data_IF_243332997338
#
_entry.id   IF_243332997338
#
_cell.length_a   1.000
_cell.length_b   1.000
_cell.length_c   1.000
_cell.angle_alpha   90.00
_cell.angle_beta   90.00
_cell.angle_gamma   90.00
#
_symmetry.space_group_name_H-M   'P 1'
#
loop_
_entity.id
_entity.type
_entity.pdbx_description
1 polymer ?
#
# COMPACT_ATOMS: atom_id res chain seq x y z
N UNK A 1 7.77 -14.36 32.24
CA UNK A 1 7.37 -15.24 31.38
C UNK A 1 6.81 -14.35 30.58
N UNK A 2 7.12 -14.54 29.38
CA UNK A 2 6.80 -13.46 27.88
C UNK A 2 5.71 -13.59 27.24
N UNK A 3 4.56 -14.89 27.58
CA UNK A 3 3.38 -15.73 27.68
C UNK A 3 2.58 -14.94 28.22
N UNK A 4 2.49 -13.90 29.49
CA UNK A 4 1.47 -13.41 30.32
C UNK A 4 1.43 -11.80 29.76
N UNK A 5 2.40 -10.92 29.72
CA UNK A 5 2.45 -9.65 29.79
C UNK A 5 3.14 -9.08 28.48
N UNK A 6 2.54 -8.09 27.73
CA UNK A 6 2.88 -7.35 26.74
C UNK A 6 4.21 -6.40 27.51
N UNK A 7 5.18 -6.71 26.59
CA UNK A 7 6.72 -6.46 27.34
C UNK A 7 6.26 -4.64 26.84
N UNK A 8 5.49 -4.17 26.67
CA UNK A 8 5.64 -3.05 26.26
C UNK A 8 5.06 -2.32 27.25
N UNK A 9 3.75 -2.93 27.59
CA UNK A 9 2.85 -2.51 29.11
C UNK A 9 3.80 -2.85 30.22
N UNK A 10 4.55 -3.57 30.47
CA UNK A 10 5.29 -3.60 31.55
C UNK A 10 6.26 -2.29 31.57
N UNK A 11 6.96 -1.83 30.39
CA UNK A 11 7.41 -0.80 30.32
C UNK A 11 7.27 0.22 30.61
N UNK A 12 5.90 0.60 30.39
CA UNK A 12 5.17 1.71 30.62
C UNK A 12 4.64 1.98 32.04
N UNK A 13 4.34 0.63 33.07
CA UNK A 13 4.30 1.09 34.12
C UNK A 13 5.69 0.83 35.08
N UNK A 14 6.90 0.02 34.21
CA UNK A 14 7.92 0.68 35.07
C UNK A 14 8.25 2.39 35.00
N UNK A 15 7.78 2.57 33.96
CA UNK A 15 8.03 4.33 33.18
C UNK A 15 7.52 5.25 34.88
N UNK A 16 5.94 4.91 34.80
CA UNK A 16 5.11 5.39 35.43
C UNK A 16 5.36 5.35 36.85
N UNK A 17 5.27 4.20 37.07
CA UNK A 17 5.55 3.94 38.95
C UNK A 17 7.04 3.81 39.34
N UNK A 18 8.27 3.70 38.51
CA UNK A 18 9.30 3.69 39.39
C UNK A 18 10.29 4.72 38.98
N UNK A 19 10.38 5.46 37.38
CA UNK A 19 10.88 6.32 36.72
C UNK A 19 10.74 7.80 37.99
N UNK A 20 9.44 8.12 38.24
CA UNK A 20 9.51 9.34 39.42
C UNK A 20 10.02 9.03 41.04
N UNK A 21 9.75 8.10 41.11
CA UNK A 21 10.39 7.73 42.88
C UNK A 21 12.21 7.05 42.13
N UNK A 22 12.67 6.93 41.98
CA UNK A 22 14.06 7.10 41.68
C UNK A 22 14.78 7.83 41.17
N UNK A 23 13.66 9.33 40.43
CA UNK A 23 14.44 10.35 40.08
C UNK A 23 14.79 11.60 41.41
N UNK A 24 13.53 11.09 42.10
CA UNK A 24 13.06 11.87 43.38
C UNK A 24 14.75 11.46 44.75
N UNK A 25 14.98 9.96 44.58
CA UNK A 25 15.97 9.43 45.40
C UNK A 25 17.48 9.77 45.15
N UNK A 26 17.58 9.52 43.56
CA UNK A 26 18.86 9.60 42.78
C UNK A 26 19.12 10.49 41.79
N UNK A 27 19.02 11.84 41.80
CA UNK A 27 18.64 13.19 40.36
C UNK A 27 19.76 12.81 39.60
N UNK A 28 20.89 12.37 39.97
CA UNK A 28 22.55 12.12 39.22
C UNK A 28 22.25 10.64 38.14
N UNK A 29 21.27 9.54 38.33
CA UNK A 29 21.07 8.28 37.92
C UNK A 29 20.26 8.51 36.53
N UNK A 30 20.64 8.13 35.27
CA UNK A 30 20.07 8.47 33.87
C UNK A 30 19.93 7.26 33.70
N UNK A 31 18.44 6.90 33.45
CA UNK A 31 17.88 5.37 33.55
C UNK A 31 17.53 5.58 32.10
N UNK A 32 18.32 4.97 31.81
CA UNK A 32 18.02 4.61 29.65
C UNK A 32 17.58 3.07 29.96
N UNK A 33 16.30 3.04 29.09
CA UNK A 33 15.57 1.55 28.52
C UNK A 33 16.77 1.22 27.56
N UNK A 34 17.76 0.25 27.62
CA UNK A 34 18.39 -0.07 26.99
C UNK A 34 17.91 -1.70 26.08
N UNK A 35 17.90 -2.39 24.94
CA UNK A 35 17.62 -3.40 24.62
C UNK A 35 16.56 -3.66 23.11
N UNK A 36 15.71 -4.71 23.03
CA UNK A 36 15.40 -5.04 21.85
C UNK A 36 14.11 -4.03 21.86
N UNK A 37 13.59 -3.45 22.34
CA UNK A 37 12.49 -2.13 22.28
C UNK A 37 13.33 -0.97 21.54
N UNK A 38 14.51 -0.66 22.15
CA UNK A 38 15.14 0.66 21.48
C UNK A 38 15.68 0.32 20.17
N UNK A 39 16.09 -0.82 19.76
CA UNK A 39 16.61 -1.10 18.57
C UNK A 39 15.14 -1.08 17.66
N UNK A 40 14.21 -1.68 18.26
CA UNK A 40 13.10 -1.27 17.57
C UNK A 40 12.34 -0.56 17.16
N UNK A 41 12.21 0.48 17.92
CA UNK A 41 11.88 1.80 17.94
C UNK A 41 12.47 2.47 16.65
N UNK A 42 13.91 2.49 16.81
CA UNK A 42 14.86 3.22 15.96
C UNK A 42 14.65 2.26 14.45
N UNK A 43 14.23 1.01 14.32
CA UNK A 43 14.70 0.40 13.21
C UNK A 43 13.19 1.24 12.63
N UNK A 44 11.72 0.94 13.55
CA UNK A 44 10.63 1.29 12.63
C UNK A 44 10.78 2.91 12.86
N UNK A 45 11.33 3.81 12.92
CA UNK A 45 11.51 5.35 12.93
C UNK A 45 12.36 5.08 11.44
N UNK A 46 13.35 4.41 10.78
CA UNK A 46 13.98 4.28 9.80
C UNK A 46 12.95 3.60 8.85
N UNK A 47 12.25 2.71 8.98
CA UNK A 47 11.34 2.56 7.75
C UNK A 47 9.66 3.30 7.60
N UNK A 48 9.46 4.08 8.75
CA UNK A 48 8.93 5.25 7.95
C UNK A 48 9.27 6.24 7.30
N UNK A 49 10.82 6.68 7.66
CA UNK A 49 11.52 7.80 7.00
C UNK A 49 11.57 6.60 5.54
N UNK A 50 12.13 5.94 5.45
CA UNK A 50 12.28 4.83 4.06
C UNK A 50 10.98 5.09 3.37
N UNK A 51 9.85 5.16 3.98
CA UNK A 51 8.66 4.39 3.65
C UNK A 51 8.32 6.07 2.98
N UNK A 52 8.43 7.27 3.93
CA UNK A 52 8.26 8.27 3.29
C UNK A 52 9.16 8.82 2.13
N UNK A 53 10.43 8.90 1.81
CA UNK A 53 11.04 8.24 0.81
C UNK A 53 10.26 8.12 -0.40
N UNK A 54 10.35 6.83 -0.31
CA UNK A 54 9.30 5.55 -1.26
C UNK A 54 8.34 6.44 -2.13
N UNK A 55 7.41 6.73 -0.97
CA UNK A 55 6.01 7.17 -1.80
C UNK A 55 6.71 8.84 -2.17
N UNK A 56 7.61 9.49 -2.12
CA UNK A 56 7.99 10.89 -2.79
C UNK A 56 8.55 10.34 -4.19
N UNK A 57 9.59 9.30 -4.24
CA UNK A 57 9.74 8.57 -5.23
C UNK A 57 9.33 8.22 -6.20
N UNK A 58 8.37 7.42 -5.86
CA UNK A 58 7.31 6.40 -6.79
C UNK A 58 6.08 7.77 -7.31
N UNK A 59 5.79 8.70 -6.63
CA UNK A 59 5.15 9.78 -6.81
C UNK A 59 5.82 10.56 -8.03
N UNK A 60 6.98 10.82 -7.72
CA UNK A 60 8.23 11.69 -8.56
C UNK A 60 8.22 11.02 -10.32
N UNK A 61 8.53 10.05 -9.73
CA UNK A 61 8.62 8.64 -11.14
C UNK A 61 7.44 8.65 -11.91
N UNK A 62 6.30 8.73 -11.46
CA UNK A 62 4.74 8.81 -11.78
C UNK A 62 4.48 9.80 -12.24
N UNK A 63 5.02 10.95 -11.98
CA UNK A 63 4.29 12.53 -12.59
C UNK A 63 5.11 12.85 -14.01
N UNK A 64 6.79 12.38 -14.14
CA UNK A 64 7.59 12.43 -14.89
C UNK A 64 7.01 11.25 -15.92
N UNK A 65 6.42 10.07 -16.05
CA UNK A 65 5.84 8.93 -16.90
C UNK A 65 4.07 9.42 -17.74
N UNK A 66 3.75 10.10 -16.68
CA UNK A 66 2.41 10.48 -17.18
C UNK A 66 2.49 12.21 -17.64
N UNK A 67 3.27 12.81 -17.12
CA UNK A 67 3.53 14.21 -17.48
C UNK A 67 2.48 15.49 -16.81
N UNK A 68 1.90 14.75 -15.36
CA UNK A 68 0.59 15.19 -15.07
C UNK A 68 1.01 15.17 -13.40
N UNK A 69 0.69 15.75 -12.49
CA UNK A 69 0.40 15.45 -11.05
C UNK A 69 -1.06 15.07 -10.38
N UNK A 70 -1.77 14.95 -11.42
CA UNK A 70 -3.28 14.40 -10.68
C UNK A 70 -3.29 12.60 -11.05
N UNK A 71 -2.93 12.30 -12.30
CA UNK A 71 -3.03 11.56 -12.88
C UNK A 71 -2.04 9.52 -11.51
N UNK A 72 -0.76 10.46 -11.03
CA UNK A 72 -0.10 9.61 -9.95
C UNK A 72 -0.83 9.58 -8.79
N UNK A 73 -1.62 10.45 -8.37
CA UNK A 73 -2.64 10.33 -6.93
C UNK A 73 -4.01 9.12 -7.21
N UNK A 74 -4.43 9.05 -8.55
CA UNK A 74 -5.07 7.95 -8.77
C UNK A 74 -4.47 6.48 -8.52
N UNK A 75 -3.16 6.42 -9.33
CA UNK A 75 -2.49 5.25 -9.19
C UNK A 75 -2.21 4.84 -7.66
N UNK A 76 -1.80 6.06 -7.05
CA UNK A 76 -1.20 5.79 -5.75
C UNK A 76 -2.45 5.92 -4.52
N UNK A 77 -3.59 5.73 -4.97
CA UNK A 77 -4.78 5.84 -4.40
C UNK A 77 -5.67 4.38 -4.31
N UNK A 78 -4.86 3.46 -4.92
CA UNK A 78 -5.16 2.18 -4.95
C UNK A 78 -4.16 1.20 -3.26
N UNK A 79 -2.89 2.30 -2.67
CA UNK A 79 -2.00 2.07 -1.66
C UNK A 79 -2.89 1.54 -0.40
N UNK A 80 -3.70 2.38 0.18
CA UNK A 80 -4.39 2.53 1.47
C UNK A 80 -5.27 1.11 1.49
N UNK A 81 -5.91 0.88 0.47
CA UNK A 81 -6.42 -0.82 -0.20
C UNK A 81 -5.79 -1.98 0.20
N UNK A 82 -4.65 -1.99 -0.80
CA UNK A 82 -3.32 -2.76 -0.06
C UNK A 82 -3.19 -3.21 1.54
N UNK A 83 -2.87 -2.08 1.67
CA UNK A 83 -2.74 -1.76 3.49
C UNK A 83 -3.54 -2.55 4.22
N UNK A 84 -5.19 -2.57 4.16
CA UNK A 84 -6.51 -2.87 4.45
C UNK A 84 -6.37 -4.49 4.33
N UNK A 85 -6.32 -5.01 3.29
CA UNK A 85 -5.72 -6.20 2.67
C UNK A 85 -4.67 -7.14 3.42
N UNK A 86 -3.63 -6.31 3.51
CA UNK A 86 -2.89 -6.78 4.47
C UNK A 86 -3.01 -7.03 5.93
N UNK A 87 -3.61 -5.97 6.38
CA UNK A 87 -4.14 -5.91 8.03
C UNK A 87 -5.01 -7.00 7.99
N UNK A 88 -5.84 -6.98 6.80
CA UNK A 88 -7.27 -8.22 6.68
C UNK A 88 -6.27 -9.73 6.78
N UNK A 89 -5.31 -10.04 6.44
CA UNK A 89 -4.47 -11.26 6.25
C UNK A 89 -3.59 -11.64 7.28
N UNK A 90 -3.26 -10.90 8.17
CA UNK A 90 -3.13 -10.98 9.61
C UNK A 90 -4.17 -11.25 10.28
N UNK A 91 -4.84 -10.74 10.58
CA UNK A 91 -6.17 -10.94 11.34
C UNK A 91 -7.08 -11.88 10.82
N UNK A 92 -7.37 -12.55 9.41
CA UNK A 92 -7.54 -14.06 9.19
C UNK A 92 -6.40 -15.47 9.75
N UNK A 93 -5.25 -14.86 9.75
CA UNK A 93 -4.18 -15.85 10.11
C UNK A 93 -3.86 -16.15 11.25
N UNK A 94 -4.69 -14.94 12.55
CA UNK A 94 -3.98 -15.26 13.66
C UNK A 94 -2.64 -14.60 13.69
N UNK A 95 -2.37 -13.39 12.89
CA UNK A 95 -0.84 -13.41 13.11
C UNK A 95 -0.49 -11.68 13.48
N UNK A 96 0.20 -11.66 14.46
CA UNK A 96 0.24 -9.86 14.83
C UNK A 96 1.21 -8.95 14.04
N UNK A 97 0.50 -7.97 13.74
CA UNK A 97 1.76 -6.81 12.96
C UNK A 97 2.65 -6.71 13.61
N UNK A 98 4.15 -6.85 12.95
CA UNK A 98 5.20 -7.24 13.34
C UNK A 98 6.17 -5.57 12.39
N UNK A 99 7.01 -5.46 12.91
CA UNK A 99 7.81 -4.49 12.01
C UNK A 99 8.26 -5.19 10.34
N UNK A 100 8.22 -6.65 10.36
CA UNK A 100 8.78 -7.61 9.27
C UNK A 100 7.17 -7.16 8.21
N UNK A 101 5.99 -6.89 8.69
CA UNK A 101 4.85 -7.08 8.47
C UNK A 101 4.87 -5.23 7.30
N UNK A 102 5.24 -4.35 8.15
CA UNK A 102 5.41 -3.19 7.79
C UNK A 102 6.01 -3.18 6.50
N UNK A 103 7.45 -3.81 6.68
CA UNK A 103 8.19 -3.99 5.54
C UNK A 103 7.56 -4.56 4.61
N UNK A 104 6.50 -5.29 4.46
CA UNK A 104 5.53 -6.11 3.65
C UNK A 104 4.89 -5.41 2.32
N UNK A 105 3.92 -4.32 3.99
CA UNK A 105 3.38 -3.38 3.37
C UNK A 105 4.01 -2.31 2.52
N UNK A 106 5.26 -2.10 3.27
CA UNK A 106 6.21 -1.26 2.14
C UNK A 106 6.23 -1.49 0.92
N UNK A 107 6.99 -3.08 0.13
CA UNK A 107 6.93 -3.36 -0.60
C UNK A 107 5.91 -3.26 -1.43
N UNK A 108 4.63 -3.68 -0.85
CA UNK A 108 3.44 -4.01 -1.53
C UNK A 108 2.56 -2.33 -2.48
N UNK A 109 3.22 -1.41 -1.61
CA UNK A 109 3.08 -0.22 -2.47
C UNK A 109 4.05 -0.21 -3.56
N UNK A 110 4.68 -0.71 -3.86
CA UNK A 110 5.43 -0.90 -5.15
C UNK A 110 4.78 -1.73 -6.21
N UNK A 111 4.41 -2.96 -5.66
CA UNK A 111 3.58 -3.63 -6.40
C UNK A 111 2.19 -3.01 -6.89
N UNK A 112 1.46 -2.74 -6.13
CA UNK A 112 -0.12 -2.14 -6.14
C UNK A 112 0.41 -0.79 -7.17
N UNK A 113 0.84 -0.39 -7.43
CA UNK A 113 1.56 1.16 -7.89
C UNK A 113 1.72 0.45 -9.06
N UNK A 114 2.73 -0.33 -9.94
CA UNK A 114 2.94 -0.95 -10.80
C UNK A 114 1.55 -1.38 -11.63
N UNK A 115 0.68 -2.26 -11.29
CA UNK A 115 -0.57 -2.72 -11.51
C UNK A 115 -1.31 -1.89 -12.21
N UNK A 116 -1.66 -0.54 -11.05
CA UNK A 116 -2.65 0.35 -11.59
C UNK A 116 -1.74 1.48 -12.34
N UNK A 117 -0.46 1.48 -12.40
CA UNK A 117 0.18 2.53 -13.77
C UNK A 117 0.08 1.68 -15.04
N UNK A 118 0.20 0.31 -14.66
CA UNK A 118 -0.05 -0.19 -16.46
C UNK A 118 -1.47 -0.08 -17.05
N UNK A 119 -2.52 0.58 -15.92
CA UNK A 119 -3.72 0.09 -16.45
C UNK A 119 -4.21 1.73 -16.63
N UNK A 120 -3.45 2.57 -16.02
CA UNK A 120 -3.77 4.05 -16.92
C UNK A 120 -2.68 4.29 -17.50
N UNK A 121 -1.67 3.86 -17.90
CA UNK A 121 -0.95 4.01 -18.95
C UNK A 121 -1.69 3.42 -20.24
N UNK A 122 -2.19 2.09 -20.16
CA UNK A 122 -3.55 1.73 -21.63
C UNK A 122 -4.48 2.74 -21.67
N UNK A 123 -5.50 3.04 -20.24
CA UNK A 123 -6.30 4.42 -20.78
C UNK A 123 -5.46 5.35 -21.63
N UNK A 124 -4.32 6.37 -21.08
CA UNK A 124 -3.86 7.27 -21.89
C UNK A 124 -3.84 6.98 -23.54
N UNK A 125 -2.63 5.62 -24.01
CA UNK A 125 -2.28 5.57 -24.92
C UNK A 125 -3.85 5.48 -25.92
N UNK A 126 -4.64 4.45 -25.22
CA UNK A 126 -6.00 4.18 -26.19
C UNK A 126 -6.59 5.72 -26.18
N UNK A 127 -6.51 6.67 -25.84
CA UNK A 127 -7.32 7.94 -25.61
C UNK A 127 -6.27 8.65 -26.77
N UNK A 128 -5.07 8.17 -26.70
CA UNK A 128 -4.33 9.02 -28.04
C UNK A 128 -4.67 8.46 -29.57
N UNK A 129 -4.81 7.02 -29.03
CA UNK A 129 -5.34 6.64 -30.09
C UNK A 129 -6.85 7.36 -31.28
N UNK A 130 -7.49 8.05 -30.45
CA UNK A 130 -8.36 9.16 -30.83
C UNK A 130 -10.03 8.28 -30.31
N UNK A 131 -9.61 7.42 -29.48
CA UNK A 131 -10.84 6.65 -28.68
C UNK A 131 -11.31 7.91 -27.79
N UNK A 132 -12.68 7.20 -27.52
CA UNK A 132 -13.40 7.73 -26.58
C UNK A 132 -13.13 7.01 -24.77
N UNK A 133 -13.06 8.22 -24.20
CA UNK A 133 -12.86 8.09 -22.48
C UNK A 133 -13.65 6.98 -22.15
N UNK A 134 -14.98 6.41 -22.33
CA UNK A 134 -15.85 5.52 -22.20
C UNK A 134 -15.10 4.20 -22.85
N UNK A 135 -14.82 4.25 -24.12
CA UNK A 135 -13.96 2.81 -24.95
C UNK A 135 -12.76 2.47 -24.37
N UNK A 136 -11.91 3.34 -23.83
CA UNK A 136 -10.81 3.40 -23.73
C UNK A 136 -10.65 2.99 -21.93
N UNK A 137 -11.52 3.20 -21.27
CA UNK A 137 -11.38 3.01 -19.45
C UNK A 137 -12.12 1.37 -19.78
N UNK A 138 -13.59 1.36 -20.49
CA UNK A 138 -13.71 -0.36 -20.52
C UNK A 138 -12.73 -1.52 -21.37
N UNK A 139 -12.28 -1.23 -21.98
CA UNK A 139 -11.19 -1.41 -23.08
C UNK A 139 -9.95 -1.84 -22.09
N UNK A 140 -9.47 -0.97 -21.15
CA UNK A 140 -8.55 -1.12 -20.59
C UNK A 140 -9.01 -2.46 -18.93
N UNK A 141 -10.04 -2.23 -19.00
CA UNK A 141 -11.16 -3.05 -17.68
C UNK A 141 -10.69 -4.83 -18.14
N UNK A 142 -11.33 -4.69 -19.76
CA UNK A 142 -11.64 -6.06 -20.29
C UNK A 142 -9.92 -6.64 -20.99
N UNK A 143 -9.10 -5.74 -21.39
CA UNK A 143 -7.49 -6.69 -21.49
C UNK A 143 -6.11 -6.72 -20.45
N UNK A 144 -6.77 -5.68 -19.39
CA UNK A 144 -5.84 -5.60 -18.51
C UNK A 144 -6.39 -6.69 -17.33
N UNK A 145 -7.51 -6.68 -16.92
CA UNK A 145 -8.17 -7.98 -16.12
C UNK A 145 -7.28 -9.27 -16.16
N UNK A 146 -7.41 -10.18 -17.28
CA UNK A 146 -6.46 -10.97 -16.91
C UNK A 146 -5.09 -11.63 -17.05
N UNK A 147 -4.21 -10.33 -17.41
CA UNK A 147 -2.94 -10.01 -16.98
C UNK A 147 -2.47 -9.97 -15.32
N UNK A 148 -3.45 -8.91 -14.56
CA UNK A 148 -3.42 -8.26 -13.77
C UNK A 148 -4.22 -9.35 -12.59
N UNK A 149 -4.93 -10.46 -12.70
CA UNK A 149 -5.55 -11.16 -11.87
C UNK A 149 -4.12 -12.23 -12.12
N UNK A 150 -4.08 -12.43 -13.49
CA UNK A 150 -2.84 -13.76 -13.21
C UNK A 150 -1.23 -13.51 -12.65
N UNK A 151 -0.91 -11.86 -12.45
CA UNK A 151 -0.05 -12.01 -12.10
C UNK A 151 -0.07 -11.97 -10.44
N UNK A 152 -1.65 -11.15 -9.46
CA UNK A 152 -1.92 -11.45 -8.57
C UNK A 152 -1.98 -12.93 -7.95
N UNK A 153 -2.55 -13.80 -8.39
CA UNK A 153 -2.59 -15.24 -8.09
C UNK A 153 -1.50 -16.08 -8.11
N UNK A 154 -0.37 -16.10 -9.12
CA UNK A 154 0.66 -16.22 -9.10
C UNK A 154 1.84 -15.94 -8.27
N UNK A 155 1.97 -14.42 -7.53
CA UNK A 155 2.14 -14.19 -6.39
C UNK A 155 1.51 -14.24 -5.42
N UNK A 156 0.06 -14.69 -4.92
CA UNK A 156 -0.40 -15.23 -3.79
C UNK A 156 -0.11 -16.41 -3.43
N UNK A 157 0.06 -17.45 -4.72
CA UNK A 157 0.48 -18.97 -4.72
C UNK A 157 1.72 -18.96 -4.09
N UNK A 158 2.45 -18.11 -5.08
CA UNK A 158 4.02 -18.05 -4.98
C UNK A 158 4.45 -18.14 -3.63
N UNK A 159 3.62 -17.23 -2.81
CA UNK A 159 4.19 -16.78 -1.23
C UNK A 159 3.36 -17.67 0.07
N UNK A 160 2.22 -18.50 -0.60
CA UNK A 160 1.68 -19.38 0.56
C UNK A 160 2.82 -20.37 0.47
N UNK A 161 3.92 -21.28 0.26
CA UNK A 161 4.64 -22.22 0.70
C UNK A 161 4.92 -21.35 2.05
N UNK A 162 5.60 -20.65 1.90
CA UNK A 162 6.33 -19.56 3.06
C UNK A 162 5.69 -19.19 4.28
N UNK A 163 4.20 -19.20 3.58
CA UNK A 163 2.95 -18.59 5.16
C UNK A 163 2.67 -20.51 5.93
N UNK A 164 3.25 -21.37 5.29
CA UNK A 164 2.73 -22.72 5.92
C UNK A 164 4.24 -23.22 6.37
N UNK A 165 5.23 -22.83 6.60
CA UNK A 165 6.73 -22.61 6.87
C UNK A 165 6.78 -22.93 8.41
N UNK A 166 7.19 -24.09 8.80
CA UNK A 166 7.11 -24.53 10.15
C UNK A 166 8.51 -24.17 10.94
N UNK A 167 9.72 -23.98 10.23
CA UNK A 167 11.49 -23.65 10.33
C UNK A 167 11.36 -22.42 11.34
N UNK A 168 12.22 -22.10 11.91
CA UNK A 168 12.37 -20.79 13.22
C UNK A 168 12.68 -19.71 12.48
N UNK A 169 13.69 -19.74 11.20
CA UNK A 169 13.53 -18.78 10.51
C UNK A 169 12.54 -17.94 9.42
N UNK A 170 12.20 -19.25 9.23
CA UNK A 170 11.17 -18.73 7.79
C UNK A 170 10.24 -17.93 9.12
N UNK A 171 9.50 -18.54 9.97
CA UNK A 171 8.86 -17.95 10.84
C UNK A 171 8.90 -16.35 11.25
N UNK A 172 10.38 -15.79 11.00
CA UNK A 172 10.22 -14.26 10.92
C UNK A 172 10.05 -13.46 9.98
N UNK A 173 9.44 -14.34 8.54
CA UNK A 173 9.31 -13.54 7.33
C UNK A 173 7.86 -14.29 7.08
N UNK A 174 7.18 -14.99 7.60
CA UNK A 174 5.54 -15.44 7.14
C UNK A 174 4.81 -14.05 7.74
N UNK A 175 4.55 -12.83 8.35
CA UNK A 175 3.97 -11.86 8.68
C UNK A 175 4.72 -10.71 7.35
N UNK A 176 6.03 -10.91 6.72
CA UNK A 176 6.11 -10.40 5.38
C UNK A 176 5.48 -10.74 4.22
N UNK A 177 4.98 -12.11 4.40
CA UNK A 177 4.62 -12.91 2.99
C UNK A 177 3.05 -12.67 3.13
N UNK A 178 2.17 -12.58 4.44
CA UNK A 178 0.93 -12.37 4.47
C UNK A 178 0.61 -10.95 4.31
N UNK A 179 1.42 -10.01 4.32
CA UNK A 179 1.20 -9.23 3.84
C UNK A 179 1.13 -8.22 3.00
N UNK A 180 2.34 -8.99 1.98
CA UNK A 180 2.36 -8.74 0.28
C UNK A 180 1.02 -9.70 -0.23
N UNK A 181 0.70 -11.13 0.21
CA UNK A 181 0.09 -12.06 -0.61
C UNK A 181 -1.42 -11.09 -0.53
N UNK A 182 -1.77 -10.99 0.84
CA UNK A 182 -3.36 -10.65 0.92
C UNK A 182 -4.05 -9.55 0.68
N UNK A 183 -3.01 -8.65 0.83
CA UNK A 183 -2.51 -6.55 0.52
C UNK A 183 -2.59 -6.95 -1.06
N UNK A 184 -1.93 -7.27 -1.98
CA UNK A 184 -1.80 -7.28 -3.80
C UNK A 184 -3.10 -8.24 -3.85
N UNK A 185 -3.84 -9.16 -2.94
CA UNK A 185 -5.03 -9.76 -3.68
C UNK A 185 -6.04 -8.74 -3.31
N UNK A 186 -6.11 -8.40 -2.28
CA UNK A 186 -6.87 -7.67 -2.06
C UNK A 186 -7.26 -5.82 -2.83
N UNK A 187 -5.92 -5.16 -2.81
CA UNK A 187 -5.54 -4.13 -3.78
C UNK A 187 -6.07 -4.66 -5.17
N UNK A 188 -5.92 -5.92 -5.93
CA UNK A 188 -6.45 -5.80 -7.45
C UNK A 188 -7.91 -5.84 -7.64
N UNK A 189 -8.42 -6.15 -6.68
CA UNK A 189 -10.18 -6.68 -6.87
C UNK A 189 -10.71 -4.96 -6.46
N UNK A 190 -9.70 -4.25 -5.76
CA UNK A 190 -10.28 -2.86 -5.75
C UNK A 190 -9.81 -1.59 -6.76
N UNK A 191 -8.39 -2.24 -7.29
CA UNK A 191 -7.88 -1.44 -8.17
C UNK A 191 -8.59 -1.41 -9.62
N UNK A 192 -8.82 -3.20 -10.14
CA UNK A 192 -9.87 -2.76 -10.91
C UNK A 192 -10.88 -2.20 -11.24
N UNK A 193 -11.60 -1.27 -10.38
CA UNK A 193 -12.88 -0.83 -10.13
C UNK A 193 -12.50 0.87 -9.97
N UNK A 194 -11.59 1.07 -8.47
CA UNK A 194 -11.18 2.19 -8.25
C UNK A 194 -10.38 2.95 -9.46
N UNK A 195 -9.57 2.28 -10.20
CA UNK A 195 -8.43 3.18 -11.02
C UNK A 195 -9.40 3.59 -12.40
N UNK A 196 -10.43 3.03 -12.52
CA UNK A 196 -11.70 3.37 -13.81
C UNK A 196 -12.07 4.34 -13.54
N UNK A 197 -12.51 4.37 -12.06
CA UNK A 197 -13.80 5.06 -11.57
C UNK A 197 -12.82 6.71 -11.30
N UNK A 198 -11.84 6.64 -10.51
CA UNK A 198 -11.11 7.96 -10.31
C UNK A 198 -10.59 8.25 -11.72
N UNK A 199 -10.05 7.56 -12.85
CA UNK A 199 -9.90 8.69 -13.82
C UNK A 199 -11.05 9.34 -14.50
N UNK A 200 -12.47 8.69 -14.45
CA UNK A 200 -13.51 8.93 -14.58
C UNK A 200 -13.72 10.62 -13.99
N UNK A 201 -13.22 10.13 -12.85
CA UNK A 201 -14.00 11.53 -11.60
C UNK A 201 -12.71 12.85 -11.97
N UNK A 202 -11.29 12.38 -12.22
CA UNK A 202 -10.42 13.13 -12.74
C UNK A 202 -10.67 13.86 -14.14
N UNK A 203 -11.15 13.22 -15.17
CA UNK A 203 -11.80 13.60 -16.15
C UNK A 203 -12.50 14.71 -16.16
N UNK A 204 -13.84 14.60 -15.70
CA UNK A 204 -14.95 15.27 -15.25
C UNK A 204 -14.36 16.33 -14.20
N UNK A 205 -13.55 16.32 -13.49
CA UNK A 205 -12.59 17.77 -12.96
C UNK A 205 -12.24 18.76 -13.13
N UNK A 206 -11.12 18.30 -14.43
CA UNK A 206 -10.28 18.50 -15.51
C UNK A 206 -11.36 19.87 -16.67
N UNK A 207 -12.53 19.02 -16.58
CA UNK A 207 -13.62 19.30 -17.71
C UNK A 207 -14.59 20.78 -17.06
N UNK A 208 -14.74 20.39 -15.28
CA UNK A 208 -15.36 21.65 -15.09
C UNK A 208 -14.15 22.99 -15.02
N UNK A 209 -13.48 22.25 -14.55
CA UNK A 209 -11.96 23.59 -14.19
C UNK A 209 -11.75 24.61 -16.01
N UNK A 210 -12.16 24.07 -17.09
CA UNK A 210 -11.65 24.52 -18.49
C UNK A 210 -11.13 23.48 -18.50
N UNK A 211 -9.86 23.21 -18.36
CA UNK A 211 -8.37 22.62 -18.47
C UNK A 211 -8.95 21.72 -19.95
N UNK A 212 -9.51 21.04 -19.62
CA UNK A 212 -9.90 19.71 -21.11
C UNK A 212 -11.60 20.30 -21.82
N UNK A 213 -11.19 20.17 -23.05
CA UNK A 213 -12.33 20.28 -23.72
C UNK A 213 -13.41 18.66 -23.26
N UNK A 214 -14.83 18.72 -23.24
CA UNK A 214 -15.77 17.25 -23.01
C UNK A 214 -15.43 16.93 -24.59
N UNK A 215 -15.02 15.76 -24.87
CA UNK A 215 -14.95 15.12 -25.76
C UNK A 215 -16.48 15.60 -26.43
N UNK A 216 -16.40 15.68 -27.81
CA UNK A 216 -17.80 16.38 -28.42
C UNK A 216 -18.32 15.68 -28.93
N UNK A 217 -17.73 14.38 -28.52
CA UNK A 217 -18.16 13.52 -29.03
C UNK A 217 -19.38 12.36 -28.81
N UNK A 218 -19.20 12.49 -27.33
CA UNK A 218 -20.36 11.89 -26.44
C UNK A 218 -21.39 12.51 -26.65
N UNK A 219 -21.70 13.21 -27.53
CA UNK A 219 -23.66 14.19 -28.03
C UNK A 219 -24.02 13.84 -28.55
N UNK A 220 -23.33 12.91 -29.91
CA UNK A 220 -23.30 12.58 -30.93
C UNK A 220 -24.41 11.04 -31.00
N UNK A 221 -23.71 10.27 -30.11
CA UNK A 221 -24.70 8.77 -29.90
C UNK A 221 -26.09 8.53 -29.36
N UNK A 222 -26.62 9.83 -29.40
CA UNK A 222 -28.16 9.54 -28.53
C UNK A 222 -28.92 10.11 -29.84
N UNK A 223 -28.77 10.09 -30.87
CA UNK A 223 -29.71 10.56 -31.86
C UNK A 223 -29.37 9.15 -33.41
N UNK A 224 -29.91 8.10 -32.77
CA UNK A 224 -30.69 7.26 -34.13
C UNK A 224 -30.96 5.65 -32.79
#
# INVERSE_FOLDING_TARGET
DSTQSNTAEVERSLKKDLLPVTQEEFPQLRISFEGSNRAQQNTMKGVQQGSYISIMLIFSLLALQFRSYLQPLIVMSAIPFGIVGAVMGHYLLGFTLSIVSVLGMVALSGIVVNDSLIMVDFINRFREEGHRLREAVLEAGVRRFRPIVLTTLTTFFGLMPMMFETSRQARFLIPMAISLAFGVLFATFITLVLVPVFYYLLNDFLVLFGQKKRDVLDKTATVD
#
